data_IF_406713714738
#
_entry.id   IF_406713714738
#
_cell.length_a   1.000
_cell.length_b   1.000
_cell.length_c   1.000
_cell.angle_alpha   90.00
_cell.angle_beta   90.00
_cell.angle_gamma   90.00
#
_symmetry.space_group_name_H-M   'P 1'
#
loop_
_entity.id
_entity.type
_entity.pdbx_description
1 polymer ?
#
# COMPACT_ATOMS: atom_id res chain seq x y z
N UNK A 1 23.47 -35.61 18.14
CA UNK A 1 22.78 -34.54 16.68
C UNK A 1 22.48 -33.14 17.60
N UNK A 2 22.92 -32.54 16.99
CA UNK A 2 23.04 -30.77 17.17
C UNK A 2 21.31 -30.55 17.01
N UNK A 3 21.04 -29.74 18.34
CA UNK A 3 19.54 -28.80 18.45
C UNK A 3 20.11 -27.63 17.38
N UNK A 4 19.09 -28.17 16.02
CA UNK A 4 19.15 -26.96 15.49
C UNK A 4 18.30 -25.24 16.00
N UNK A 5 18.42 -24.47 16.95
CA UNK A 5 18.42 -23.33 17.59
C UNK A 5 17.97 -22.63 16.03
N UNK A 6 16.66 -22.46 15.72
CA UNK A 6 16.23 -21.53 14.98
C UNK A 6 16.50 -20.07 15.21
N UNK A 7 17.22 -19.69 14.40
CA UNK A 7 17.52 -18.02 15.39
C UNK A 7 16.03 -17.78 15.29
N UNK A 8 15.46 -16.53 16.25
CA UNK A 8 14.48 -16.28 16.61
C UNK A 8 14.35 -14.42 15.25
N UNK A 9 12.98 -14.93 14.61
CA UNK A 9 13.16 -14.51 13.58
C UNK A 9 12.83 -12.87 14.46
N UNK A 10 13.98 -12.35 13.68
CA UNK A 10 14.02 -10.85 14.25
C UNK A 10 13.38 -9.52 13.56
N UNK A 11 11.92 -9.23 14.16
CA UNK A 11 11.06 -8.54 13.93
C UNK A 11 11.56 -7.04 13.59
N UNK A 12 11.37 -6.64 12.62
CA UNK A 12 11.56 -5.58 12.01
C UNK A 12 10.54 -4.11 11.97
N UNK A 13 10.00 -4.15 13.45
CA UNK A 13 9.44 -3.47 13.89
C UNK A 13 9.80 -1.54 13.19
N UNK A 14 8.52 -0.57 13.12
CA UNK A 14 8.61 0.77 13.05
C UNK A 14 9.87 1.45 13.92
N UNK A 15 9.38 1.16 15.12
CA UNK A 15 10.73 1.54 16.07
C UNK A 15 12.44 1.51 16.12
N UNK A 16 12.21 0.05 16.04
CA UNK A 16 13.99 -0.97 15.54
C UNK A 16 14.33 -0.36 14.14
N UNK A 17 14.29 0.18 13.19
CA UNK A 17 14.35 0.38 11.91
C UNK A 17 14.46 1.83 11.78
N UNK A 18 14.06 2.49 12.57
CA UNK A 18 14.23 3.74 12.74
C UNK A 18 15.78 4.53 13.81
N UNK A 19 15.73 2.93 14.72
CA UNK A 19 16.89 2.97 15.57
C UNK A 19 18.08 3.07 14.62
N UNK A 20 17.75 1.67 13.59
CA UNK A 20 18.74 1.67 13.04
C UNK A 20 19.29 2.49 11.90
N UNK A 21 18.17 3.07 11.29
CA UNK A 21 18.73 4.49 10.33
C UNK A 21 19.36 5.35 10.96
N UNK A 22 19.04 5.77 12.23
CA UNK A 22 19.65 7.28 13.05
C UNK A 22 21.23 6.49 13.56
N UNK A 23 21.19 5.18 13.79
CA UNK A 23 22.79 4.75 13.83
C UNK A 23 23.80 4.91 12.50
N UNK A 24 23.15 4.77 11.64
CA UNK A 24 23.59 4.65 10.18
C UNK A 24 23.69 6.20 9.94
N UNK A 25 22.93 6.96 10.22
CA UNK A 25 22.88 8.70 10.09
C UNK A 25 23.98 9.21 10.91
N UNK A 26 24.24 8.64 12.52
CA UNK A 26 25.26 9.31 13.16
C UNK A 26 26.69 8.90 13.01
N UNK A 27 26.96 7.42 12.12
CA UNK A 27 28.12 7.29 11.63
C UNK A 27 28.77 5.97 12.60
N UNK A 28 27.87 5.57 13.29
CA UNK A 28 28.40 4.99 14.28
C UNK A 28 28.01 3.22 13.10
N UNK A 29 27.47 2.98 12.28
CA UNK A 29 27.96 1.60 11.65
C UNK A 29 27.64 2.16 10.36
N UNK A 30 27.98 1.45 8.96
CA UNK A 30 27.98 1.49 7.60
C UNK A 30 26.23 0.83 6.88
N UNK A 31 25.84 1.33 5.86
CA UNK A 31 25.02 0.44 5.31
C UNK A 31 25.16 -1.29 5.21
N UNK A 32 26.71 -1.12 4.65
CA UNK A 32 26.90 -2.39 4.84
C UNK A 32 27.22 -3.45 5.61
N UNK A 33 27.95 -2.89 6.50
CA UNK A 33 27.94 -3.64 8.10
C UNK A 33 26.64 -4.04 8.63
N UNK A 34 25.79 -2.79 8.87
CA UNK A 34 24.19 -3.23 8.90
C UNK A 34 23.52 -4.38 8.37
N UNK A 35 23.54 -4.38 7.21
CA UNK A 35 22.95 -5.37 6.71
C UNK A 35 23.79 -6.77 6.29
N UNK A 36 24.80 -6.71 6.67
CA UNK A 36 25.68 -8.39 7.44
C UNK A 36 25.25 -8.80 8.36
N UNK A 37 25.27 -7.55 9.54
CA UNK A 37 24.99 -7.78 10.75
C UNK A 37 23.48 -8.46 11.19
N UNK A 38 22.70 -7.85 11.03
CA UNK A 38 21.19 -7.96 10.90
C UNK A 38 20.41 -8.76 9.70
N UNK A 39 21.44 -9.60 8.72
CA UNK A 39 20.79 -10.44 7.68
C UNK A 39 19.94 -10.08 6.92
N UNK A 40 20.42 -8.38 6.40
CA UNK A 40 19.26 -7.53 5.48
C UNK A 40 20.50 -7.45 4.02
N UNK A 41 19.48 -7.17 2.89
CA UNK A 41 20.12 -6.89 1.94
C UNK A 41 20.41 -5.33 2.13
N UNK A 42 21.90 -4.99 1.44
CA UNK A 42 21.75 -3.45 1.30
C UNK A 42 20.99 -2.57 0.75
N UNK A 43 19.63 -3.10 -0.17
CA UNK A 43 18.60 -2.44 -0.59
C UNK A 43 17.55 -2.31 0.21
N UNK A 44 17.43 -3.05 1.19
CA UNK A 44 16.45 -2.76 1.93
C UNK A 44 16.72 -1.64 3.20
N UNK A 45 17.98 -2.05 3.50
CA UNK A 45 18.55 -0.71 4.80
C UNK A 45 18.60 0.87 3.97
N UNK A 46 19.21 0.94 2.74
CA UNK A 46 18.52 1.81 2.01
C UNK A 46 17.49 2.65 1.45
N UNK A 47 16.87 1.60 1.16
CA UNK A 47 15.28 2.07 1.17
C UNK A 47 14.60 2.09 2.61
N UNK A 48 15.07 1.75 3.52
CA UNK A 48 14.47 2.12 5.20
C UNK A 48 15.03 3.80 5.35
N UNK A 49 16.40 3.97 5.31
CA UNK A 49 16.78 5.31 5.02
C UNK A 49 16.14 6.00 4.07
N UNK A 50 16.11 6.22 2.89
CA UNK A 50 15.12 6.77 2.12
C UNK A 50 13.99 7.36 2.34
N UNK A 51 13.04 6.20 3.15
CA UNK A 51 12.09 6.50 3.26
C UNK A 51 11.65 7.30 4.57
N UNK A 52 13.04 7.39 5.54
CA UNK A 52 13.00 7.96 6.96
C UNK A 52 13.53 9.52 6.50
N UNK A 53 14.12 9.68 5.87
CA UNK A 53 14.61 11.05 5.12
C UNK A 53 13.62 11.87 4.34
N UNK A 54 13.21 10.87 3.45
CA UNK A 54 11.60 11.25 3.04
C UNK A 54 10.54 11.90 4.05
N UNK A 55 10.45 11.13 4.90
CA UNK A 55 9.51 11.18 5.77
C UNK A 55 9.80 12.55 7.19
N UNK A 56 11.22 12.54 6.90
CA UNK A 56 11.64 13.67 8.37
C UNK A 56 11.73 15.15 7.63
N UNK A 57 11.93 15.01 5.99
CA UNK A 57 12.09 15.95 4.77
C UNK A 57 10.73 16.46 5.51
N UNK A 58 9.54 15.97 5.44
CA UNK A 58 8.18 15.99 5.04
C UNK A 58 7.46 16.82 6.13
N UNK A 59 8.12 16.27 7.07
CA UNK A 59 7.80 17.10 8.87
C UNK A 59 8.27 18.06 9.07
N UNK A 60 9.58 18.39 8.15
CA UNK A 60 9.91 19.45 8.86
C UNK A 60 9.12 20.99 7.41
N UNK A 61 8.33 20.50 6.61
CA UNK A 61 7.38 21.16 6.05
C UNK A 61 6.72 22.16 6.68
N UNK A 62 6.71 23.58 6.01
CA UNK A 62 5.70 24.63 6.95
C UNK A 62 4.50 24.04 6.40
N UNK A 63 3.95 23.16 5.74
CA UNK A 63 2.30 22.74 5.27
C UNK A 63 3.19 21.02 5.01
N UNK A 64 2.83 20.18 5.56
CA UNK A 64 3.74 18.70 5.85
C UNK A 64 2.26 18.12 4.38
N UNK A 65 3.27 17.44 3.11
CA UNK A 65 2.08 16.61 2.74
C UNK A 65 1.41 15.10 2.92
N UNK A 66 -0.04 15.45 3.39
CA UNK A 66 -0.53 14.58 3.43
C UNK A 66 -0.60 13.43 2.82
N UNK A 67 -0.21 12.41 2.18
CA UNK A 67 -0.15 11.32 1.54
C UNK A 67 -1.32 11.15 1.46
N UNK A 68 -1.77 10.27 2.51
CA UNK A 68 -2.71 9.27 3.04
C UNK A 68 -3.88 10.36 2.43
N UNK A 69 -3.89 11.42 2.95
CA UNK A 69 -5.59 12.20 2.27
C UNK A 69 -5.63 11.84 0.74
N UNK A 70 -4.22 12.35 0.02
CA UNK A 70 -4.48 12.49 -1.15
C UNK A 70 -4.62 11.19 -1.83
N UNK A 71 -4.33 9.92 -1.20
CA UNK A 71 -4.87 8.71 -1.44
C UNK A 71 -6.40 8.62 -1.14
N UNK A 72 -6.48 8.73 0.36
CA UNK A 72 -8.26 8.77 0.11
C UNK A 72 -8.91 9.27 -0.74
N UNK A 73 -8.68 10.74 -0.74
CA UNK A 73 -9.47 11.30 -1.97
C UNK A 73 -9.32 10.76 -3.42
N UNK A 74 -8.50 9.58 -3.79
CA UNK A 74 -7.99 9.35 -4.93
C UNK A 74 -8.67 8.13 -4.63
N UNK A 75 -8.96 7.29 -3.88
CA UNK A 75 -10.23 5.99 -3.32
C UNK A 75 -11.00 6.65 -3.78
N UNK A 76 -11.54 7.84 -3.03
CA UNK A 76 -13.54 8.43 -3.07
C UNK A 76 -13.62 8.61 -4.81
N UNK A 77 -12.57 9.48 -5.59
CA UNK A 77 -13.15 9.41 -6.61
C UNK A 77 -12.95 8.04 -7.56
N UNK A 78 -12.08 7.09 -7.06
CA UNK A 78 -12.26 5.66 -8.10
C UNK A 78 -13.95 4.96 -7.51
N UNK A 79 -13.91 5.09 -6.36
CA UNK A 79 -15.31 4.38 -5.88
C UNK A 79 -16.61 4.78 -6.46
N UNK A 80 -16.53 6.32 -6.78
CA UNK A 80 -17.55 6.98 -7.47
C UNK A 80 -17.95 6.84 -9.08
N UNK A 81 -16.48 6.68 -9.64
CA UNK A 81 -16.68 6.05 -11.00
C UNK A 81 -17.07 4.66 -11.04
N UNK A 82 -16.77 3.65 -10.20
CA UNK A 82 -16.83 2.70 -10.28
C UNK A 82 -18.49 2.19 -9.74
N UNK A 83 -19.10 3.38 -9.08
CA UNK A 83 -20.18 3.21 -8.79
C UNK A 83 -21.38 3.84 -10.13
N UNK A 84 -20.96 4.77 -10.89
CA UNK A 84 -21.61 5.33 -11.46
C UNK A 84 -21.56 4.33 -12.72
N UNK A 85 -20.51 3.76 -13.05
CA UNK A 85 -20.40 2.36 -14.18
C UNK A 85 -21.37 1.49 -13.80
N UNK A 86 -21.12 1.05 -12.02
CA UNK A 86 -22.38 -0.67 -11.76
C UNK A 86 -23.63 0.03 -12.33
N UNK A 87 -24.14 1.42 -11.77
CA UNK A 87 -25.48 2.08 -12.46
C UNK A 87 -25.99 1.90 -14.00
N UNK A 88 -24.88 2.36 -14.94
CA UNK A 88 -24.91 2.08 -16.18
C UNK A 88 -25.08 0.54 -16.16
N UNK A 89 -24.38 0.03 -16.15
CA UNK A 89 -24.54 -1.51 -15.95
C UNK A 89 -25.69 -2.34 -16.22
N UNK A 90 -26.13 -1.49 -15.01
CA UNK A 90 -27.80 -2.57 -14.20
C UNK A 90 -29.01 -1.62 -15.07
N UNK A 91 -28.52 -0.35 -15.46
CA UNK A 91 -29.83 0.24 -16.57
C UNK A 91 -29.69 -0.64 -17.79
N UNK A 92 -28.50 -0.64 -18.47
CA UNK A 92 -28.23 -1.69 -19.76
C UNK A 92 -28.72 -3.27 -19.45
N UNK A 93 -28.21 -3.84 -18.58
CA UNK A 93 -29.02 -5.12 -18.10
C UNK A 93 -30.59 -5.19 -18.45
N UNK A 94 -31.43 -4.66 -17.51
CA UNK A 94 -31.90 -4.15 -17.51
C UNK A 94 -32.99 -3.74 -18.78
N UNK A 95 -32.77 -3.06 -20.00
CA UNK A 95 -32.79 -3.07 -20.90
C UNK A 95 -32.68 -3.80 -22.40
N UNK A 96 -31.66 -4.72 -21.81
CA UNK A 96 -31.40 -5.88 -22.44
C UNK A 96 -32.67 -6.99 -22.00
N UNK A 97 -33.18 -7.10 -21.21
CA UNK A 97 -33.96 -8.45 -20.87
C UNK A 97 -35.31 -7.95 -22.00
N UNK A 98 -35.49 -9.57 -22.49
CA UNK A 98 -36.13 -9.56 -23.42
C UNK A 98 -37.85 -9.38 -22.99
N UNK A 99 -38.33 -8.44 -23.17
CA UNK A 99 -39.79 -7.77 -22.42
C UNK A 99 -40.57 -9.22 -23.36
N UNK A 100 -41.71 -9.91 -22.17
CA UNK A 100 -42.54 -11.02 -22.67
C UNK A 100 -43.38 -10.18 -23.61
N UNK A 101 -43.02 -10.60 -25.14
CA UNK A 101 -44.49 -10.41 -25.80
C UNK A 101 -45.56 -11.12 -26.19
N UNK A 102 -46.14 -11.73 -24.76
CA UNK A 102 -47.00 -12.74 -24.72
C UNK A 102 -48.61 -11.72 -24.40
N UNK A 103 -48.42 -11.09 -26.00
CA UNK A 103 -49.93 -10.28 -26.48
C UNK A 103 -50.02 -11.76 -27.00
N UNK A 104 -51.35 -12.47 -26.63
CA UNK A 104 -51.75 -13.24 -27.06
C UNK A 104 -52.67 -12.30 -28.42
N UNK A 105 -52.04 -11.80 -29.65
CA UNK A 105 -53.00 -11.49 -30.96
C UNK A 105 -53.56 -12.85 -31.09
N UNK A 106 -54.95 -12.77 -30.54
CA UNK A 106 -56.35 -13.62 -30.94
C UNK A 106 -55.91 -14.38 -32.28
N UNK A 107 -56.13 -15.61 -31.73
CA UNK A 107 -56.60 -16.65 -33.09
C UNK A 107 -58.27 -17.04 -32.73
N UNK A 108 -59.16 -16.12 -34.17
CA UNK A 108 -60.55 -16.08 -34.37
C UNK A 108 -61.51 -17.33 -33.94
#
# INVERSE_FOLDING_TARGET
MATEASEPIERWTAKRRVALVVSILKGETSVAETARTHGLTVAEVEAWREKFLLGAENALRSRPRDEEAVKDEQIKKLKQKIGDLVLDNDILREALKPYPLDRQTSDA
#
